data_IF_784515284052
#
_entry.id   IF_784515284052
#
_cell.length_a   1.000
_cell.length_b   1.000
_cell.length_c   1.000
_cell.angle_alpha   90.00
_cell.angle_beta   90.00
_cell.angle_gamma   90.00
#
_symmetry.space_group_name_H-M   'P 1'
#
loop_
_entity.id
_entity.type
_entity.pdbx_description
1 polymer ?
#
# COMPACT_ATOMS: atom_id res chain seq x y z
N UNK A 1 -12.02 -2.91 2.54
CA UNK A 1 -10.54 -2.74 2.42
C UNK A 1 -9.75 -4.16 1.52
N UNK A 2 -9.79 -5.27 2.40
CA UNK A 2 -9.73 -7.07 1.75
C UNK A 2 -10.00 -6.65 0.57
N UNK A 3 -11.21 -6.49 0.03
CA UNK A 3 -11.61 -6.75 -1.70
C UNK A 3 -11.18 -6.27 -2.58
N UNK A 4 -10.82 -4.56 -1.91
CA UNK A 4 -10.11 -3.63 -2.88
C UNK A 4 -8.41 -4.09 -3.21
N UNK A 5 -7.71 -4.50 -2.16
CA UNK A 5 -6.68 -5.31 -2.25
C UNK A 5 -6.92 -6.50 -2.94
N UNK A 6 -7.32 -7.29 -3.12
CA UNK A 6 -7.70 -8.76 -3.50
C UNK A 6 -7.60 -8.14 -5.40
N UNK A 7 -8.75 -7.01 -5.58
CA UNK A 7 -8.92 -6.59 -6.99
C UNK A 7 -7.18 -6.49 -7.40
N UNK A 8 -6.50 -5.55 -6.74
CA UNK A 8 -5.22 -4.80 -6.87
C UNK A 8 -4.56 -6.06 -6.96
N UNK A 9 -4.20 -6.97 -6.23
CA UNK A 9 -3.03 -8.04 -6.31
C UNK A 9 -3.53 -9.16 -7.72
N UNK A 10 -4.87 -9.68 -7.58
CA UNK A 10 -4.90 -10.41 -8.96
C UNK A 10 -4.53 -9.72 -10.01
N UNK A 11 -4.34 -8.33 -10.25
CA UNK A 11 -3.70 -7.77 -11.57
C UNK A 11 -2.19 -7.26 -11.47
N UNK A 12 -1.66 -7.94 -10.04
CA UNK A 12 -0.02 -7.49 -10.37
C UNK A 12 0.10 -6.07 -9.53
N UNK A 13 -0.63 -5.38 -8.77
CA UNK A 13 -1.11 -4.08 -8.77
C UNK A 13 -0.13 -4.44 -6.95
N UNK A 14 0.31 -3.23 -6.66
CA UNK A 14 0.93 -2.82 -5.15
C UNK A 14 0.06 -1.80 -5.24
N UNK A 15 -0.54 -1.62 -4.05
CA UNK A 15 -0.72 -0.30 -3.67
C UNK A 15 -0.17 0.50 -2.84
N UNK A 16 1.12 0.10 -2.20
CA UNK A 16 2.34 0.28 -2.05
C UNK A 16 2.16 1.79 -0.53
N UNK A 17 1.02 2.50 -0.97
CA UNK A 17 0.99 3.80 0.52
C UNK A 17 -0.45 2.51 1.54
N UNK A 18 -0.88 1.62 1.55
CA UNK A 18 -1.72 1.29 2.70
C UNK A 18 -1.55 1.78 4.24
N UNK A 19 -2.06 2.90 4.29
CA UNK A 19 -2.19 3.08 5.70
C UNK A 19 -3.67 3.90 6.17
N UNK A 20 -4.27 3.72 7.29
CA UNK A 20 -5.59 4.62 7.29
C UNK A 20 -5.82 5.85 7.27
N UNK A 21 -4.89 6.68 6.95
CA UNK A 21 -5.52 8.25 6.35
C UNK A 21 -6.01 7.68 4.97
N UNK A 22 -5.47 6.81 4.12
CA UNK A 22 -5.40 6.73 2.75
C UNK A 22 -7.01 5.88 2.82
N UNK A 23 -7.23 5.77 3.60
CA UNK A 23 -8.82 4.92 3.47
C UNK A 23 -9.76 5.93 3.92
N UNK A 24 -11.09 5.73 2.94
CA UNK A 24 -12.28 6.96 3.41
C UNK A 24 -13.60 5.58 4.16
N UNK A 25 -14.24 6.28 4.67
CA UNK A 25 -15.83 5.67 5.10
C UNK A 25 -16.40 6.47 3.98
N UNK A 26 -17.16 5.94 2.84
CA UNK A 26 -18.27 6.75 1.90
C UNK A 26 -19.54 7.27 2.86
N UNK A 27 -20.51 7.51 2.37
CA UNK A 27 -21.79 7.66 3.02
C UNK A 27 -22.58 6.41 2.93
N UNK A 28 -22.65 5.96 2.25
CA UNK A 28 -22.69 4.78 2.30
C UNK A 28 -22.45 3.18 3.72
N UNK A 29 -21.33 4.14 4.35
CA UNK A 29 -20.53 3.71 5.28
C UNK A 29 -19.59 2.46 4.74
N UNK A 30 -19.20 2.81 2.96
CA UNK A 30 -18.43 1.36 2.59
C UNK A 30 -16.91 2.40 2.94
N UNK A 31 -15.82 1.62 3.26
CA UNK A 31 -14.34 1.77 2.91
C UNK A 31 -13.49 1.60 1.82
N UNK A 32 -13.01 2.88 1.18
CA UNK A 32 -12.51 3.50 -0.26
C UNK A 32 -11.03 4.07 -0.02
N UNK A 33 -10.12 3.24 -1.02
CA UNK A 33 -9.12 2.69 -0.68
C UNK A 33 -8.94 4.77 -1.74
N UNK A 34 -7.77 5.81 -1.59
CA UNK A 34 -7.56 7.07 -2.11
C UNK A 34 -5.69 6.96 -2.44
N UNK A 35 -5.31 7.80 -2.70
CA UNK A 35 -4.03 7.95 -2.71
C UNK A 35 -3.36 6.91 -3.74
N UNK A 36 -3.23 7.29 -4.92
CA UNK A 36 -2.80 5.86 -5.78
C UNK A 36 -1.06 6.58 -6.48
N UNK A 37 -1.08 7.41 -5.86
CA UNK A 37 0.26 7.76 -7.12
C UNK A 37 1.20 7.22 -6.90
N UNK A 38 1.67 6.12 -5.77
CA UNK A 38 2.59 5.28 -5.76
C UNK A 38 2.23 3.76 -5.70
N UNK A 39 1.06 3.44 -6.47
CA UNK A 39 0.88 2.15 -7.16
C UNK A 39 1.36 1.65 -8.67
N UNK A 40 1.98 0.61 -8.24
CA UNK A 40 2.70 -0.38 -9.42
C UNK A 40 2.79 -1.81 -9.34
N UNK A 41 3.19 -1.79 -10.45
CA UNK A 41 3.34 -3.27 -10.63
C UNK A 41 4.14 -4.20 -9.85
N UNK A 42 4.07 -5.16 -9.11
CA UNK A 42 4.42 -6.22 -8.30
C UNK A 42 6.27 -6.50 -8.71
N UNK A 43 7.04 -6.36 -8.01
CA UNK A 43 8.99 -6.68 -8.73
C UNK A 43 8.96 -5.78 -9.80
N UNK A 44 8.16 -4.78 -9.97
CA UNK A 44 8.37 -3.61 -11.54
C UNK A 44 8.56 -2.43 -10.90
N UNK A 45 7.94 -1.72 -10.05
CA UNK A 45 7.24 -0.11 -9.67
C UNK A 45 8.18 -0.12 -8.64
N UNK A 46 8.89 0.61 -7.96
CA UNK A 46 9.62 1.17 -7.31
C UNK A 46 9.17 2.31 -6.17
N UNK A 47 9.14 2.35 -4.65
CA UNK A 47 9.21 3.32 -3.77
C UNK A 47 9.99 4.44 -4.47
N UNK A 48 9.55 5.49 -3.80
CA UNK A 48 9.95 7.20 -3.82
C UNK A 48 11.20 6.92 -3.25
N UNK A 49 12.14 8.20 -3.09
CA UNK A 49 13.59 8.22 -2.90
C UNK A 49 13.44 8.96 -1.70
N UNK A 50 12.24 9.58 -1.63
CA UNK A 50 11.70 10.61 -0.44
C UNK A 50 10.46 9.70 0.21
N UNK A 51 10.18 8.32 0.15
CA UNK A 51 9.78 7.39 1.57
C UNK A 51 9.92 7.71 2.89
N UNK A 52 9.03 8.12 3.81
CA UNK A 52 9.16 8.46 5.08
C UNK A 52 9.34 6.91 6.19
N UNK A 53 10.45 6.70 5.63
CA UNK A 53 10.79 5.58 6.99
C UNK A 53 11.61 5.49 8.11
N UNK A 54 11.27 6.71 8.74
CA UNK A 54 11.79 7.23 10.24
C UNK A 54 10.98 6.66 11.11
N UNK A 55 10.72 5.57 10.91
CA UNK A 55 9.56 5.49 12.53
C UNK A 55 8.54 5.62 12.87
N UNK A 56 8.29 6.35 12.42
CA UNK A 56 7.08 6.85 12.83
C UNK A 56 5.63 6.26 11.82
N UNK A 57 6.37 5.23 11.18
CA UNK A 57 5.16 4.56 10.54
C UNK A 57 6.12 2.74 10.47
N UNK A 58 5.40 1.48 10.85
CA UNK A 58 5.58 0.20 10.95
C UNK A 58 5.72 -0.05 9.95
N UNK A 59 6.35 0.28 8.83
CA UNK A 59 6.14 -0.46 7.68
C UNK A 59 6.65 -1.93 7.46
N UNK A 60 6.58 -2.38 6.54
CA UNK A 60 7.25 -4.17 6.79
C UNK A 60 8.70 -3.60 6.72
N UNK A 61 9.65 -5.04 7.14
CA UNK A 61 11.35 -4.39 6.86
C UNK A 61 11.32 -4.04 5.33
N UNK A 62 10.98 -5.15 4.04
CA UNK A 62 11.21 -4.81 2.81
C UNK A 62 10.55 -3.21 2.22
N UNK A 63 10.12 -2.46 2.68
CA UNK A 63 10.26 -1.53 2.70
C UNK A 63 10.97 -0.47 2.76
N UNK A 64 12.15 -0.02 1.51
CA UNK A 64 12.81 0.98 1.58
C UNK A 64 13.03 1.81 0.16
N UNK A 65 14.01 2.98 0.57
CA UNK A 65 13.35 4.09 -0.51
C UNK A 65 14.09 2.94 -1.91
N UNK A 66 13.48 3.70 -2.88
CA UNK A 66 13.77 3.39 -4.40
C UNK A 66 13.85 1.77 -4.33
N UNK A 67 13.23 0.75 -3.35
CA UNK A 67 13.05 -0.42 -3.17
C UNK A 67 12.36 -0.63 -3.96
N UNK A 68 12.30 -2.20 -4.60
CA UNK A 68 11.21 -2.61 -5.69
C UNK A 68 9.80 -2.98 -4.55
N UNK A 69 8.85 -2.46 -5.22
CA UNK A 69 7.32 -2.87 -4.69
C UNK A 69 7.02 -4.22 -4.66
N UNK A 70 6.33 -4.81 -3.29
CA UNK A 70 6.02 -6.29 -3.37
C UNK A 70 4.44 -6.85 -2.78
N UNK A 71 3.51 -7.69 -3.16
CA UNK A 71 2.34 -7.42 -2.62
C UNK A 71 2.68 -8.30 -1.14
N UNK A 72 3.98 -8.52 -0.85
CA UNK A 72 3.92 -9.05 0.50
C UNK A 72 3.96 -7.27 1.04
N UNK A 73 4.35 -6.42 0.91
CA UNK A 73 4.08 -5.08 1.65
C UNK A 73 3.14 -4.38 2.15
N UNK A 74 1.78 -4.85 0.74
CA UNK A 74 0.32 -4.66 1.54
C UNK A 74 0.03 -5.09 2.19
N UNK A 75 0.48 -6.59 2.18
CA UNK A 75 -0.12 -7.56 3.12
C UNK A 75 -0.01 -7.55 4.52
N UNK A 76 1.15 -6.77 4.78
CA UNK A 76 1.88 -7.01 5.82
C UNK A 76 1.03 -5.47 6.32
N UNK A 77 0.56 -4.14 5.46
CA UNK A 77 0.04 -3.38 6.32
C UNK A 77 -1.03 -3.54 6.10
N UNK A 78 -1.51 -4.37 5.62
CA UNK A 78 -3.26 -4.86 5.81
C UNK A 78 -3.57 -5.47 6.87
N UNK A 79 -2.62 -6.75 7.21
CA UNK A 79 -2.33 -6.64 8.77
C UNK A 79 -2.53 -6.47 10.11
N UNK A 80 -1.48 -5.62 9.70
CA UNK A 80 -1.20 -4.40 11.15
C UNK A 80 -1.99 -3.49 11.41
N UNK A 81 -3.34 -3.52 10.33
CA UNK A 81 -4.08 -2.66 10.83
C UNK A 81 -5.33 -3.04 12.09
#
# INVERSE_FOLDING_TARGET
VKEAMNILHVKLIIFGDLCLPNIIITNEGKPMLLDFDWCGEDNSARYPPDLNNTADICWYSGVVRNGLMSIEHDKFMLDAM
#
